data_IF_683839892463
#
_entry.id   IF_683839892463
#
_cell.length_a   1.000
_cell.length_b   1.000
_cell.length_c   1.000
_cell.angle_alpha   90.00
_cell.angle_beta   90.00
_cell.angle_gamma   90.00
#
_symmetry.space_group_name_H-M   'P 1'
#
loop_
_entity.id
_entity.type
_entity.pdbx_description
1 polymer ?
#
# COMPACT_ATOMS: atom_id res chain seq x y z
N UNK A 1 -66.38 2.55 42.51
CA UNK A 1 -67.57 3.27 42.22
C UNK A 1 -66.96 4.87 41.99
N UNK A 2 -66.86 4.27 40.27
CA UNK A 2 -67.47 5.00 39.11
C UNK A 2 -67.58 6.24 38.80
N UNK A 3 -67.49 6.47 37.14
CA UNK A 3 -68.38 6.02 36.43
C UNK A 3 -69.71 6.98 36.01
N UNK A 4 -70.39 7.63 35.03
CA UNK A 4 -70.10 7.91 33.90
C UNK A 4 -70.69 9.31 33.04
N UNK A 5 -70.72 9.22 31.73
CA UNK A 5 -71.37 9.60 30.90
C UNK A 5 -72.10 10.94 31.24
N UNK A 6 -71.61 11.92 30.04
CA UNK A 6 -73.00 12.42 28.73
C UNK A 6 -74.31 13.41 29.42
N UNK A 7 -74.22 14.48 28.51
CA UNK A 7 -74.50 14.96 27.36
C UNK A 7 -75.07 15.92 26.99
N UNK A 8 -74.98 16.67 25.78
CA UNK A 8 -75.88 17.21 24.79
C UNK A 8 -76.80 18.44 24.88
N UNK A 9 -77.66 18.93 23.75
CA UNK A 9 -78.18 20.11 23.92
C UNK A 9 -77.45 22.03 23.89
N UNK A 10 -77.98 23.08 22.98
CA UNK A 10 -78.41 22.63 21.78
C UNK A 10 -78.12 23.76 21.03
N UNK A 11 -78.73 23.35 19.50
CA UNK A 11 -79.12 24.02 18.37
C UNK A 11 -79.23 25.30 18.71
N UNK A 12 -79.98 26.63 17.44
CA UNK A 12 -80.28 26.75 16.19
C UNK A 12 -79.72 28.30 15.54
N UNK A 13 -80.03 28.41 14.40
CA UNK A 13 -80.56 28.18 12.80
C UNK A 13 -79.93 29.24 12.00
N UNK A 14 -79.43 29.07 10.93
CA UNK A 14 -79.35 29.52 9.40
C UNK A 14 -78.95 28.93 8.22
N UNK A 15 -79.18 28.27 7.06
CA UNK A 15 -78.49 28.08 6.17
C UNK A 15 -79.14 28.72 4.68
N UNK A 16 -78.09 28.86 3.15
CA UNK A 16 -78.61 28.77 2.52
C UNK A 16 -77.40 29.37 1.31
N UNK A 17 -76.74 29.17 0.47
CA UNK A 17 -76.99 27.93 -0.53
C UNK A 17 -75.62 27.91 -1.52
N UNK A 18 -75.90 26.98 -2.36
CA UNK A 18 -74.95 26.85 -3.15
C UNK A 18 -73.20 26.68 -3.47
N UNK A 19 -73.05 25.91 -4.79
CA UNK A 19 -72.28 24.74 -4.39
C UNK A 19 -70.60 25.34 -5.09
N UNK A 20 -69.74 24.59 -4.68
CA UNK A 20 -67.87 24.55 -5.10
C UNK A 20 -67.39 23.40 -3.54
N UNK A 21 -67.08 22.11 -4.65
CA UNK A 21 -66.45 20.93 -3.76
C UNK A 21 -64.67 20.97 -3.47
N UNK A 22 -64.77 21.15 -1.99
CA UNK A 22 -63.20 20.84 -1.86
C UNK A 22 -63.61 19.50 -0.69
N UNK A 23 -62.69 18.14 -1.18
CA UNK A 23 -62.88 17.01 0.21
C UNK A 23 -62.41 17.15 1.50
N UNK A 24 -62.78 16.36 2.07
CA UNK A 24 -62.20 16.65 3.54
C UNK A 24 -60.71 16.33 3.35
N UNK A 25 -60.06 17.62 4.39
CA UNK A 25 -58.55 17.06 4.37
C UNK A 25 -57.98 15.35 5.24
N UNK A 26 -56.95 15.23 4.20
CA UNK A 26 -56.99 13.68 4.86
C UNK A 26 -55.34 13.74 5.90
N UNK A 27 -55.43 12.50 6.96
CA UNK A 27 -55.51 12.90 8.46
C UNK A 27 -53.48 13.57 8.12
N UNK A 28 -53.35 14.50 9.57
CA UNK A 28 -51.91 14.92 9.90
C UNK A 28 -51.21 13.73 10.08
N UNK A 29 -50.22 13.25 8.94
CA UNK A 29 -49.39 11.92 9.24
C UNK A 29 -47.91 12.44 10.14
N UNK A 30 -48.33 11.90 11.61
CA UNK A 30 -47.27 11.79 12.89
C UNK A 30 -46.31 11.42 12.47
N UNK A 31 -44.76 11.95 11.52
CA UNK A 31 -43.60 11.75 11.35
C UNK A 31 -43.32 11.09 12.68
N UNK A 32 -42.27 9.81 12.15
CA UNK A 32 -41.50 9.06 13.52
C UNK A 32 -40.44 9.68 13.64
N UNK A 33 -40.08 10.22 14.92
CA UNK A 33 -39.08 10.67 15.47
C UNK A 33 -37.89 9.92 14.88
N UNK A 34 -36.64 10.93 14.22
CA UNK A 34 -35.74 10.38 13.28
C UNK A 34 -36.03 10.22 12.19
N UNK A 35 -37.31 10.93 11.71
CA UNK A 35 -36.93 10.58 10.11
C UNK A 35 -36.98 12.46 9.41
N UNK A 36 -37.00 12.42 8.29
CA UNK A 36 -36.34 13.88 7.69
C UNK A 36 -37.82 14.69 7.42
N UNK A 37 -37.59 15.60 7.84
CA UNK A 37 -38.82 16.77 7.45
C UNK A 37 -39.44 16.96 5.90
N UNK A 38 -38.61 16.72 4.96
CA UNK A 38 -38.88 16.50 3.92
C UNK A 38 -39.28 15.30 3.11
N UNK A 39 -38.89 13.86 4.07
CA UNK A 39 -39.65 13.05 3.94
C UNK A 39 -39.65 11.55 4.85
N UNK A 40 -40.21 10.51 4.31
CA UNK A 40 -40.22 9.12 5.24
C UNK A 40 -38.97 8.33 5.77
N UNK A 41 -37.62 8.91 5.01
CA UNK A 41 -35.88 8.50 4.86
C UNK A 41 -35.50 8.97 6.32
N UNK A 42 -34.68 8.11 6.99
CA UNK A 42 -34.36 8.20 8.22
C UNK A 42 -33.01 9.72 8.17
N UNK A 43 -33.02 10.57 9.04
CA UNK A 43 -32.34 11.53 9.40
C UNK A 43 -30.78 11.34 9.80
N UNK A 44 -30.18 12.13 9.00
CA UNK A 44 -28.83 11.99 9.17
C UNK A 44 -27.81 13.10 8.82
N UNK A 45 -28.57 14.48 8.38
CA UNK A 45 -28.04 15.90 8.17
C UNK A 45 -29.07 16.48 9.34
N UNK A 46 -28.10 17.88 9.62
CA UNK A 46 -28.93 19.33 10.27
C UNK A 46 -28.20 20.09 10.08
N UNK A 47 -29.04 21.39 10.52
CA UNK A 47 -28.61 22.87 10.30
C UNK A 47 -27.64 22.69 11.39
N UNK A 48 -26.86 24.17 11.17
CA UNK A 48 -26.00 24.29 12.28
C UNK A 48 -26.41 24.54 13.84
N UNK A 49 -26.28 24.32 15.28
CA UNK A 49 -26.37 24.10 15.96
C UNK A 49 -27.75 23.54 16.55
N UNK A 50 -28.71 22.83 15.85
CA UNK A 50 -29.60 21.93 15.88
C UNK A 50 -29.16 20.48 16.15
N UNK A 51 -29.85 19.82 17.08
CA UNK A 51 -29.76 18.45 17.17
C UNK A 51 -31.34 18.14 17.61
N UNK A 52 -31.57 16.36 17.61
CA UNK A 52 -31.54 15.41 16.33
C UNK A 52 -31.53 16.03 15.55
N UNK A 53 -30.83 15.09 14.41
CA UNK A 53 -30.87 14.62 12.63
C UNK A 53 -32.51 15.26 12.70
N UNK A 54 -32.59 16.07 11.30
CA UNK A 54 -33.47 16.20 11.00
C UNK A 54 -33.75 16.26 9.40
N UNK A 55 -32.93 16.18 8.43
CA UNK A 55 -32.80 15.73 6.86
C UNK A 55 -32.49 14.96 6.16
N UNK A 56 -32.42 14.00 5.72
CA UNK A 56 -31.64 13.09 4.80
C UNK A 56 -30.87 13.17 3.80
N UNK A 57 -29.99 12.08 3.70
CA UNK A 57 -28.99 12.41 2.44
C UNK A 57 -29.10 13.19 1.02
N UNK A 58 -30.69 13.19 0.48
CA UNK A 58 -31.28 13.43 -0.92
C UNK A 58 -31.78 14.82 -0.34
N UNK A 59 -32.30 15.43 0.68
CA UNK A 59 -32.81 16.69 1.50
C UNK A 59 -31.87 17.66 2.00
N UNK A 60 -30.36 17.11 1.77
CA UNK A 60 -29.32 17.79 2.48
C UNK A 60 -29.66 19.52 1.83
N UNK A 61 -30.16 20.20 3.19
CA UNK A 61 -29.92 21.83 3.09
C UNK A 61 -28.40 21.71 3.25
N UNK A 62 -27.20 22.78 3.01
CA UNK A 62 -26.05 22.50 3.15
C UNK A 62 -25.34 22.83 4.33
N UNK A 63 -25.27 21.35 4.78
CA UNK A 63 -24.41 20.95 6.03
C UNK A 63 -22.87 20.81 5.56
N UNK A 64 -22.60 22.20 5.43
CA UNK A 64 -21.03 22.29 4.99
C UNK A 64 -20.31 21.36 6.10
N UNK A 65 -19.71 20.29 6.18
CA UNK A 65 -18.86 19.42 6.33
C UNK A 65 -17.61 20.37 5.93
N UNK A 66 -17.35 21.10 7.64
CA UNK A 66 -16.58 22.04 7.21
C UNK A 66 -15.30 22.61 6.74
N UNK A 67 -15.57 23.85 5.48
CA UNK A 67 -14.04 23.82 4.38
C UNK A 67 -13.25 24.34 4.94
N UNK A 68 -12.20 23.80 4.14
CA UNK A 68 -11.04 24.45 3.98
C UNK A 68 -11.12 26.35 4.44
N UNK A 69 -9.89 26.64 4.99
CA UNK A 69 -10.02 28.00 5.41
C UNK A 69 -9.97 29.15 3.83
N UNK A 70 -8.83 28.10 3.25
CA UNK A 70 -8.54 29.19 1.56
C UNK A 70 -9.84 29.62 1.23
N UNK A 71 -9.78 31.03 0.22
CA UNK A 71 -10.89 31.57 -0.41
C UNK A 71 -11.51 30.49 -1.48
N UNK A 72 -12.55 30.48 -1.47
CA UNK A 72 -13.55 29.77 -2.44
C UNK A 72 -13.04 28.28 -2.84
N UNK A 73 -12.52 27.80 -1.70
CA UNK A 73 -11.92 26.27 -0.87
C UNK A 73 -12.78 25.44 -0.68
N UNK A 74 -13.66 24.83 -1.73
CA UNK A 74 -14.97 23.55 -1.09
C UNK A 74 -14.55 22.36 -0.43
N UNK A 75 -13.25 22.07 -0.81
CA UNK A 75 -12.46 20.85 -0.28
C UNK A 75 -12.34 20.47 1.29
N UNK A 76 -13.04 19.51 1.84
CA UNK A 76 -12.69 18.98 3.21
C UNK A 76 -11.31 19.61 3.76
N UNK A 77 -11.13 20.30 5.08
CA UNK A 77 -9.59 19.82 5.67
C UNK A 77 -9.04 18.72 6.53
N UNK A 78 -7.92 19.02 6.33
CA UNK A 78 -7.27 17.79 7.33
C UNK A 78 -6.40 17.92 7.80
N UNK A 79 -5.51 18.73 7.64
CA UNK A 79 -3.88 19.85 7.53
C UNK A 79 -4.57 21.29 8.73
N UNK A 80 -3.70 21.29 9.52
CA UNK A 80 -3.28 21.86 10.31
C UNK A 80 -2.41 22.20 11.38
N UNK A 81 -2.37 23.22 12.64
CA UNK A 81 -1.61 22.95 13.59
C UNK A 81 -2.17 22.29 15.26
N UNK A 82 -3.23 22.23 15.13
CA UNK A 82 -4.13 21.36 16.36
C UNK A 82 -5.87 21.20 15.59
N UNK A 83 -6.06 21.74 15.43
CA UNK A 83 -7.70 21.62 14.13
C UNK A 83 -7.48 21.59 12.31
N UNK A 84 -8.29 20.73 12.10
CA UNK A 84 -7.84 20.26 10.52
C UNK A 84 -8.88 22.23 10.11
N UNK A 85 -8.18 22.96 9.33
CA UNK A 85 -8.29 24.52 8.57
C UNK A 85 -7.98 24.36 7.39
N UNK A 86 -7.11 23.21 6.57
CA UNK A 86 -6.70 23.42 5.14
C UNK A 86 -6.79 22.02 4.69
N UNK A 87 -7.21 22.40 3.45
CA UNK A 87 -6.85 20.65 2.74
C UNK A 87 -5.59 20.32 1.94
N UNK A 88 -5.46 19.03 1.18
CA UNK A 88 -4.31 19.00 1.22
C UNK A 88 -3.37 19.78 0.46
N UNK A 89 -3.96 20.38 -0.45
CA UNK A 89 -3.13 21.42 -1.42
C UNK A 89 -3.08 22.91 -0.72
N UNK A 90 -3.62 23.01 0.17
CA UNK A 90 -3.51 24.34 0.85
C UNK A 90 -2.34 24.66 2.41
N UNK A 91 -2.13 23.27 2.45
CA UNK A 91 -1.10 23.05 4.12
C UNK A 91 0.24 23.79 3.80
N UNK A 92 0.85 24.90 4.77
CA UNK A 92 2.13 25.06 5.13
C UNK A 92 3.05 24.37 4.97
N UNK A 93 4.11 24.22 5.67
CA UNK A 93 4.69 22.96 5.68
C UNK A 93 4.73 22.80 7.34
N UNK A 94 4.60 23.74 8.36
CA UNK A 94 4.27 23.42 9.59
C UNK A 94 2.76 22.54 9.84
N UNK A 95 1.70 22.36 8.81
CA UNK A 95 0.35 22.00 9.23
C UNK A 95 1.04 20.79 9.11
N UNK A 96 0.75 19.76 10.21
CA UNK A 96 0.21 18.53 10.18
C UNK A 96 -1.22 18.03 9.74
N UNK A 97 -1.27 16.67 8.80
CA UNK A 97 -2.35 15.84 9.27
C UNK A 97 -3.41 15.50 10.59
N UNK A 98 -4.39 16.43 10.65
CA UNK A 98 -4.78 16.54 12.28
C UNK A 98 -5.96 15.50 12.51
N UNK A 99 -6.48 14.75 11.03
CA UNK A 99 -7.55 13.47 10.89
C UNK A 99 -7.00 12.26 10.98
N UNK A 100 -5.76 11.96 10.22
CA UNK A 100 -5.27 10.99 10.38
C UNK A 100 -4.93 10.19 12.05
N UNK A 101 -4.59 9.28 12.61
CA UNK A 101 -4.10 8.75 13.42
C UNK A 101 -2.55 8.89 12.96
N UNK A 102 -1.98 9.11 13.87
CA UNK A 102 -0.22 9.06 13.95
C UNK A 102 0.33 8.00 14.53
N UNK A 103 1.53 8.21 14.59
CA UNK A 103 2.74 7.08 15.46
C UNK A 103 2.03 7.13 17.07
N UNK A 104 1.95 6.67 17.95
CA UNK A 104 2.26 6.75 19.00
C UNK A 104 3.44 7.01 20.09
N UNK A 105 4.75 7.20 19.50
CA UNK A 105 5.87 7.53 19.57
C UNK A 105 5.98 8.73 19.16
N UNK A 106 6.83 9.65 19.92
CA UNK A 106 7.19 11.03 20.58
C UNK A 106 7.38 11.59 18.86
N UNK A 107 6.70 12.81 18.63
CA UNK A 107 6.93 13.57 17.37
C UNK A 107 7.12 13.27 15.67
N UNK A 108 6.46 11.30 16.38
CA UNK A 108 6.20 10.55 14.99
C UNK A 108 5.24 10.78 14.13
N UNK A 109 5.34 11.79 12.71
CA UNK A 109 4.26 12.14 12.00
C UNK A 109 3.73 11.00 10.94
N UNK A 110 4.17 10.16 11.03
CA UNK A 110 4.24 8.88 10.46
C UNK A 110 2.73 7.86 10.61
N UNK A 111 2.45 7.35 9.45
CA UNK A 111 0.74 6.70 9.85
C UNK A 111 1.27 5.35 10.23
N UNK A 112 0.44 5.22 11.25
CA UNK A 112 0.77 3.65 12.04
C UNK A 112 0.09 2.54 11.31
N UNK A 113 1.17 1.16 11.24
CA UNK A 113 0.43 0.06 10.14
C UNK A 113 0.78 -1.17 11.36
N UNK A 114 1.20 -1.03 12.76
CA UNK A 114 1.84 -2.15 12.94
C UNK A 114 1.15 -1.81 14.59
N UNK A 115 1.22 -2.92 15.51
CA UNK A 115 0.62 -2.89 16.66
C UNK A 115 -0.06 -4.10 17.24
N UNK A 116 -0.44 -4.77 18.55
CA UNK A 116 -0.71 -5.68 19.12
C UNK A 116 -2.49 -5.85 18.57
N UNK A 117 -3.08 -5.54 18.69
CA UNK A 117 -4.72 -5.50 18.58
C UNK A 117 -5.44 -4.24 17.37
N UNK A 118 -4.28 -3.29 17.25
CA UNK A 118 -4.98 -1.80 16.70
C UNK A 118 -3.55 -1.19 16.06
N UNK A 119 -3.26 -0.63 14.97
CA UNK A 119 -2.07 -0.05 14.29
C UNK A 119 -1.98 1.32 15.67
N UNK A 120 -1.12 0.93 16.03
CA UNK A 120 -0.23 2.32 17.21
C UNK A 120 0.86 2.52 16.61
N UNK A 121 1.75 1.77 16.35
CA UNK A 121 3.21 2.31 15.55
C UNK A 121 3.63 2.17 13.76
N UNK A 122 4.72 2.76 13.74
CA UNK A 122 5.13 2.89 12.07
C UNK A 122 5.99 1.40 11.93
N UNK A 123 6.33 1.13 10.89
CA UNK A 123 7.54 0.28 10.48
C UNK A 123 8.92 0.65 11.04
N UNK A 124 9.22 1.77 11.53
CA UNK A 124 10.51 2.35 12.66
C UNK A 124 10.48 1.74 14.10
N UNK A 125 8.93 2.43 14.99
CA UNK A 125 8.91 2.48 15.68
C UNK A 125 7.89 0.92 16.45
N UNK A 126 8.10 0.03 15.61
CA UNK A 126 7.19 -1.13 16.04
C UNK A 126 8.36 -1.67 17.11
N UNK A 127 7.78 -2.60 17.97
CA UNK A 127 8.30 -3.66 19.07
C UNK A 127 8.51 -4.92 17.95
N UNK A 128 9.04 -5.71 18.78
CA UNK A 128 8.95 -7.15 18.09
C UNK A 128 8.11 -7.84 18.62
N UNK A 129 7.33 -7.64 18.85
CA UNK A 129 5.50 -8.31 19.51
C UNK A 129 4.75 -7.42 18.19
N UNK A 130 4.88 -6.23 17.75
CA UNK A 130 3.93 -5.76 16.77
C UNK A 130 3.88 -6.15 15.48
N UNK A 131 2.89 -6.73 15.26
CA UNK A 131 2.56 -6.99 13.70
C UNK A 131 1.79 -6.21 13.15
N UNK A 132 1.75 -6.36 11.83
CA UNK A 132 1.32 -5.81 11.13
C UNK A 132 -0.15 -5.41 10.68
N UNK A 133 -0.84 -4.57 11.40
CA UNK A 133 -2.73 -4.80 11.37
C UNK A 133 -3.30 -4.54 9.88
N UNK A 134 -2.48 -3.48 8.96
CA UNK A 134 -3.18 -3.33 8.06
C UNK A 134 -2.84 -4.50 6.83
N UNK A 135 -1.58 -5.34 6.75
CA UNK A 135 -1.46 -6.28 6.06
C UNK A 135 -2.36 -7.92 6.54
N UNK A 136 -2.73 -8.42 5.52
CA UNK A 136 -3.30 -9.23 6.33
C UNK A 136 -1.81 -10.67 6.16
N UNK A 137 -2.39 -11.15 7.57
CA UNK A 137 -1.65 -12.24 7.67
C UNK A 137 -1.74 -13.61 7.21
N UNK A 138 -0.72 -14.66 7.07
CA UNK A 138 -1.09 -15.87 7.00
C UNK A 138 -1.51 -17.01 8.25
N UNK A 139 -2.29 -17.39 7.57
CA UNK A 139 -3.67 -18.34 8.68
C UNK A 139 -3.34 -19.02 9.75
N UNK A 140 -1.49 -19.44 9.70
CA UNK A 140 -0.91 -20.06 10.93
C UNK A 140 -0.51 -19.39 11.80
N UNK A 141 -0.94 -19.30 12.63
CA UNK A 141 -0.66 -18.73 13.64
C UNK A 141 1.03 -18.69 14.35
N UNK A 142 1.40 -17.50 14.51
CA UNK A 142 3.14 -16.77 14.26
C UNK A 142 3.27 -16.45 13.19
N UNK A 143 2.67 -16.75 11.93
CA UNK A 143 3.29 -16.14 10.89
C UNK A 143 3.14 -14.74 10.12
N UNK A 144 4.25 -13.79 10.47
CA UNK A 144 3.67 -12.57 9.82
C UNK A 144 3.83 -12.43 8.57
N UNK A 145 4.41 -13.44 7.57
CA UNK A 145 4.74 -13.23 5.97
C UNK A 145 2.96 -13.36 5.71
N UNK A 146 2.98 -12.45 5.14
CA UNK A 146 1.29 -12.07 3.60
C UNK A 146 1.21 -13.28 3.39
N UNK A 147 -0.02 -13.87 2.94
CA UNK A 147 -0.26 -15.00 2.41
C UNK A 147 -0.35 -14.45 1.00
N UNK A 148 -0.09 -15.38 0.36
CA UNK A 148 0.31 -15.41 -1.71
C UNK A 148 -0.39 -16.60 -1.85
N UNK A 149 -0.80 -17.89 -1.23
CA UNK A 149 -0.94 -19.24 -1.53
C UNK A 149 -3.08 -19.51 -1.13
N UNK A 150 -3.69 -20.03 -1.83
CA UNK A 150 -4.82 -20.61 -1.40
C UNK A 150 -5.66 -21.32 -2.27
N UNK A 151 -6.76 -21.69 -2.55
CA UNK A 151 -7.26 -22.34 -3.13
C UNK A 151 -8.03 -21.35 -4.71
N UNK A 152 -8.20 -22.30 -5.92
CA UNK A 152 -8.49 -21.62 -6.98
C UNK A 152 -9.61 -20.69 -6.54
N UNK A 153 -10.01 -19.29 -7.42
CA UNK A 153 -10.62 -18.75 -7.68
C UNK A 153 -10.89 -17.99 -5.47
N UNK A 154 -9.90 -18.31 -4.96
CA UNK A 154 -10.56 -18.11 -3.36
C UNK A 154 -9.44 -16.74 -3.29
N UNK A 155 -9.46 -16.46 -1.79
CA UNK A 155 -8.49 -15.67 -1.28
C UNK A 155 -7.10 -16.25 -0.68
N UNK A 156 -5.72 -15.34 -0.89
CA UNK A 156 -4.66 -16.13 -0.31
C UNK A 156 -5.07 -16.44 1.26
N UNK A 157 -4.99 -17.32 1.89
CA UNK A 157 -4.62 -17.46 3.32
C UNK A 157 -3.06 -17.61 3.64
N UNK A 158 -2.42 -18.46 3.36
CA UNK A 158 -1.29 -19.08 3.19
C UNK A 158 0.40 -18.72 2.44
N UNK A 159 1.11 -18.57 3.24
CA UNK A 159 2.39 -18.13 3.13
C UNK A 159 3.42 -18.97 1.64
N UNK A 160 4.09 -18.73 1.12
CA UNK A 160 4.93 -19.84 0.46
C UNK A 160 5.28 -20.98 0.80
N UNK A 161 5.63 -20.89 2.61
CA UNK A 161 6.36 -21.97 3.68
C UNK A 161 4.46 -22.63 3.68
N UNK A 162 3.46 -22.35 4.01
CA UNK A 162 2.56 -22.54 4.70
C UNK A 162 1.34 -22.73 3.74
N UNK A 163 2.02 -23.48 2.42
CA UNK A 163 1.00 -23.99 1.60
C UNK A 163 0.54 -25.08 1.81
N UNK A 164 -0.74 -25.46 1.24
CA UNK A 164 -1.39 -26.66 1.98
C UNK A 164 -0.89 -27.52 0.34
N UNK A 165 -1.65 -28.96 0.16
CA UNK A 165 -1.43 -29.52 -1.37
C UNK A 165 -2.38 -28.81 -1.67
N UNK A 166 -2.89 -28.88 -3.03
CA UNK A 166 -3.27 -28.27 -4.02
C UNK A 166 -3.80 -26.59 -4.01
N UNK A 167 -2.73 -26.02 -3.33
CA UNK A 167 -2.84 -24.71 -3.32
C UNK A 167 -2.29 -23.86 -4.12
N UNK A 168 -2.47 -23.15 -4.80
CA UNK A 168 -1.96 -22.03 -6.11
C UNK A 168 -1.65 -20.83 -5.33
N UNK A 169 -0.61 -20.15 -6.35
CA UNK A 169 -0.36 -18.61 -5.66
C UNK A 169 -1.30 -18.34 -6.43
N UNK A 170 -1.80 -17.14 -5.92
CA UNK A 170 -3.11 -15.75 -6.27
C UNK A 170 -2.73 -14.56 -6.30
N UNK A 171 -1.55 -14.36 -6.12
CA UNK A 171 -0.97 -13.28 -6.32
C UNK A 171 -0.20 -12.46 -7.70
N UNK A 172 0.58 -13.74 -8.16
CA UNK A 172 1.37 -13.91 -9.06
C UNK A 172 0.71 -14.22 -10.16
N UNK A 173 0.84 -13.35 -11.89
CA UNK A 173 -0.05 -14.11 -12.47
C UNK A 173 0.07 -15.51 -13.23
N UNK A 174 -0.26 -16.32 -13.42
CA UNK A 174 0.11 -17.16 -14.21
C UNK A 174 0.32 -17.18 -15.65
N UNK A 175 0.55 -18.28 -16.46
CA UNK A 175 0.70 -18.14 -17.90
C UNK A 175 -0.29 -17.84 -18.27
N UNK A 176 -0.90 -17.04 -19.36
CA UNK A 176 -2.04 -17.09 -20.19
C UNK A 176 -2.83 -18.37 -20.67
N UNK A 177 -2.15 -19.42 -20.85
CA UNK A 177 -2.95 -20.78 -22.01
C UNK A 177 -3.23 -21.22 -20.86
N UNK A 178 -4.56 -21.74 -21.28
CA UNK A 178 -5.52 -22.48 -20.26
C UNK A 178 -4.73 -23.94 -19.37
N UNK A 179 -5.09 -23.52 -18.17
CA UNK A 179 -5.05 -24.52 -17.22
C UNK A 179 -3.43 -25.19 -16.98
N UNK A 180 -2.40 -23.82 -17.69
CA UNK A 180 -0.94 -23.46 -17.02
C UNK A 180 -0.47 -22.63 -15.92
N UNK A 181 -0.49 -23.43 -15.09
CA UNK A 181 -0.15 -22.96 -13.69
C UNK A 181 1.35 -21.96 -13.22
N UNK A 182 1.98 -22.31 -14.36
CA UNK A 182 3.40 -21.91 -13.77
C UNK A 182 3.52 -20.08 -14.04
N UNK A 183 4.35 -19.64 -13.88
CA UNK A 183 4.80 -18.27 -13.78
C UNK A 183 5.04 -17.96 -14.80
N UNK A 184 5.05 -16.81 -15.67
CA UNK A 184 5.00 -16.22 -17.32
C UNK A 184 6.71 -15.70 -17.16
N UNK A 185 7.02 -15.62 -17.23
CA UNK A 185 8.51 -15.01 -17.62
C UNK A 185 8.51 -14.26 -19.48
N UNK A 186 8.33 -15.08 -20.27
CA UNK A 186 7.97 -14.76 -21.73
C UNK A 186 6.97 -13.79 -22.64
N UNK A 187 7.20 -12.60 -23.57
CA UNK A 187 6.00 -11.55 -23.78
C UNK A 187 7.03 -11.16 -25.08
N UNK A 188 5.95 -10.03 -25.23
CA UNK A 188 6.85 -9.04 -26.88
C UNK A 188 7.30 -8.13 -26.18
N UNK A 189 8.26 -7.56 -26.48
CA UNK A 189 9.19 -6.90 -26.01
C UNK A 189 9.10 -5.73 -25.21
N UNK A 190 9.80 -5.58 -24.31
CA UNK A 190 9.38 -4.21 -23.47
C UNK A 190 8.15 -4.34 -22.20
N UNK A 191 7.29 -5.42 -22.92
CA UNK A 191 5.74 -5.91 -22.38
C UNK A 191 6.11 -6.74 -21.21
N UNK A 192 4.44 -7.25 -20.09
CA UNK A 192 4.72 -7.69 -19.41
C UNK A 192 5.01 -9.55 -19.44
N UNK A 193 5.64 -10.00 -18.52
CA UNK A 193 5.51 -11.71 -19.33
C UNK A 193 3.88 -12.44 -19.11
N UNK A 194 3.89 -12.95 -19.84
CA UNK A 194 1.96 -13.70 -20.30
C UNK A 194 2.59 -14.82 -20.37
N UNK A 195 3.88 -15.86 -21.12
CA UNK A 195 3.59 -16.76 -21.42
C UNK A 195 4.85 -17.78 -20.42
N UNK A 196 5.14 -18.71 -20.15
CA UNK A 196 6.44 -19.78 -19.93
C UNK A 196 6.59 -20.34 -20.82
N UNK A 197 7.74 -20.87 -20.63
CA UNK A 197 9.00 -21.45 -21.31
C UNK A 197 8.26 -22.50 -22.61
N UNK A 198 7.12 -23.41 -22.05
CA UNK A 198 6.79 -24.14 -23.16
C UNK A 198 5.68 -23.69 -24.09
N UNK A 199 5.06 -22.52 -23.75
CA UNK A 199 4.42 -21.64 -24.53
C UNK A 199 4.35 -20.46 -24.87
N UNK A 200 5.89 -20.30 -25.33
CA UNK A 200 6.30 -18.95 -25.97
C UNK A 200 5.83 -19.05 -27.33
N UNK A 201 5.28 -18.15 -27.84
CA UNK A 201 5.34 -17.99 -29.87
C UNK A 201 7.11 -18.11 -30.14
N UNK A 202 6.74 -17.90 -31.59
CA UNK A 202 8.38 -17.69 -31.88
C UNK A 202 8.80 -16.21 -31.56
N UNK A 203 7.67 -15.16 -31.22
CA UNK A 203 7.78 -13.85 -31.24
C UNK A 203 7.92 -13.12 -30.05
N UNK A 204 7.92 -14.12 -28.84
CA UNK A 204 8.03 -14.02 -27.34
C UNK A 204 9.52 -14.36 -26.63
N UNK A 205 10.26 -13.21 -26.38
CA UNK A 205 11.10 -13.41 -25.60
C UNK A 205 10.90 -13.31 -23.99
N UNK A 206 12.28 -13.47 -23.16
CA UNK A 206 11.97 -13.90 -21.43
C UNK A 206 11.85 -12.26 -21.50
N UNK A 207 11.63 -11.75 -21.29
CA UNK A 207 10.90 -9.98 -20.38
C UNK A 207 11.01 -9.80 -18.91
N UNK A 208 11.59 -11.38 -18.40
CA UNK A 208 11.96 -11.39 -17.41
C UNK A 208 13.41 -10.73 -16.97
N UNK A 209 13.99 -11.18 -17.55
CA UNK A 209 15.63 -11.15 -17.55
C UNK A 209 16.08 -9.58 -18.53
N UNK A 210 16.81 -9.11 -18.32
CA UNK A 210 17.61 -8.08 -19.09
C UNK A 210 17.95 -8.73 -20.16
N UNK A 211 18.33 -7.60 -21.51
CA UNK A 211 18.64 -8.41 -22.75
C UNK A 211 19.50 -7.21 -22.99
N UNK A 212 20.85 -8.02 -23.80
CA UNK A 212 21.51 -6.87 -24.67
C UNK A 212 21.14 -5.67 -25.08
N UNK A 213 21.85 -4.79 -24.93
CA UNK A 213 21.41 -3.08 -25.51
C UNK A 213 22.24 -3.00 -26.87
N UNK A 214 22.44 -3.85 -27.73
CA UNK A 214 22.68 -3.93 -29.08
C UNK A 214 21.12 -4.29 -30.17
N UNK A 215 21.12 -3.51 -30.71
CA UNK A 215 19.70 -3.67 -31.71
C UNK A 215 19.46 -5.28 -32.14
N UNK A 216 18.56 -5.37 -32.16
CA UNK A 216 17.70 -7.39 -32.71
C UNK A 216 19.07 -8.32 -31.43
N UNK A 217 19.45 -8.19 -30.78
CA UNK A 217 20.17 -9.04 -29.89
C UNK A 217 19.88 -9.86 -29.03
N UNK A 218 19.51 -11.00 -29.31
CA UNK A 218 18.09 -11.97 -28.36
C UNK A 218 19.22 -12.45 -27.12
N UNK A 219 20.34 -12.33 -27.18
CA UNK A 219 21.05 -12.71 -25.54
C UNK A 219 20.22 -12.10 -24.25
N UNK A 220 19.70 -12.52 -23.82
CA UNK A 220 19.69 -12.72 -22.28
C UNK A 220 20.77 -12.68 -21.41
N UNK A 221 20.25 -11.81 -20.15
CA UNK A 221 21.15 -12.09 -18.90
C UNK A 221 22.82 -11.08 -19.54
N UNK A 222 22.77 -10.12 -20.16
CA UNK A 222 24.31 -9.60 -20.81
C UNK A 222 25.23 -9.45 -19.02
N UNK A 223 26.27 -9.97 -19.71
CA UNK A 223 27.25 -9.71 -18.64
C UNK A 223 28.38 -8.98 -18.65
N UNK A 224 28.35 -7.79 -20.07
CA UNK A 224 29.57 -6.99 -20.07
C UNK A 224 28.98 -5.40 -19.97
N UNK A 225 29.32 -4.54 -19.23
CA UNK A 225 29.21 -3.33 -19.29
C UNK A 225 30.97 -2.75 -18.78
N UNK A 226 30.38 -1.27 -17.94
CA UNK A 226 31.94 -0.35 -18.11
C UNK A 226 31.67 -0.82 -16.53
N UNK A 227 32.63 -0.48 -16.03
CA UNK A 227 33.60 -0.96 -14.40
C UNK A 227 32.27 -0.08 -13.32
N UNK A 228 31.73 -1.19 -12.31
CA UNK A 228 30.46 -0.81 -11.63
C UNK A 228 28.84 -1.04 -12.03
N UNK A 229 28.84 -1.01 -13.13
CA UNK A 229 27.81 -0.95 -14.23
C UNK A 229 26.58 -2.30 -13.67
N UNK A 230 25.82 -2.85 -14.81
CA UNK A 230 24.88 -3.99 -14.36
C UNK A 230 25.09 -5.19 -14.99
N UNK A 231 25.51 -4.95 -16.43
CA UNK A 231 25.50 -5.48 -17.58
C UNK A 231 24.41 -5.32 -18.45
N UNK A 232 24.91 -4.73 -19.61
CA UNK A 232 24.42 -4.47 -20.71
C UNK A 232 24.35 -4.93 -22.10
N UNK A 233 25.73 -5.79 -22.05
CA UNK A 233 26.00 -6.22 -23.54
C UNK A 233 26.39 -7.47 -23.40
N UNK A 234 26.46 -8.62 -24.45
CA UNK A 234 26.42 -9.55 -24.60
C UNK A 234 27.96 -9.93 -24.84
N UNK A 235 28.56 -11.33 -25.23
CA UNK A 235 30.53 -11.41 -25.22
C UNK A 235 30.52 -10.64 -26.47
N UNK A 236 29.14 -10.59 -27.43
CA UNK A 236 29.70 -10.24 -29.05
C UNK A 236 29.60 -8.57 -29.02
N UNK A 237 28.57 -8.23 -28.15
CA UNK A 237 28.31 -6.59 -28.02
C UNK A 237 29.16 -5.82 -27.31
N UNK A 238 30.00 -6.75 -26.34
CA UNK A 238 30.94 -5.72 -25.68
C UNK A 238 30.92 -4.37 -25.99
N UNK A 239 31.75 -3.23 -25.70
CA UNK A 239 32.48 -2.50 -26.30
C UNK A 239 34.57 -2.81 -26.25
N UNK A 240 35.11 -1.99 -26.65
CA UNK A 240 36.42 -1.85 -25.71
C UNK A 240 36.34 -1.67 -24.34
N UNK A 241 37.41 -1.80 -23.72
CA UNK A 241 37.04 -1.74 -22.08
C UNK A 241 36.05 -1.98 -21.45
N UNK A 242 35.08 -2.60 -21.79
CA UNK A 242 34.12 -3.42 -21.10
C UNK A 242 34.32 -4.55 -20.37
N UNK A 243 34.09 -4.93 -19.33
CA UNK A 243 34.70 -5.95 -18.26
C UNK A 243 33.04 -6.93 -18.07
N UNK A 244 33.03 -8.01 -17.43
CA UNK A 244 32.43 -8.48 -17.24
C UNK A 244 32.03 -8.31 -15.85
N UNK A 245 30.81 -7.72 -15.65
CA UNK A 245 30.31 -7.05 -14.19
C UNK A 245 29.35 -8.13 -13.40
N UNK A 246 28.64 -9.25 -13.96
CA UNK A 246 28.48 -10.43 -13.89
C UNK A 246 28.55 -11.34 -12.86
N UNK A 247 30.09 -11.62 -13.33
CA UNK A 247 31.42 -12.77 -13.05
C UNK A 247 32.31 -12.38 -12.76
N UNK A 248 32.48 -11.14 -11.71
CA UNK A 248 33.08 -10.33 -11.30
C UNK A 248 34.39 -11.11 -11.31
N UNK A 249 36.02 -10.95 -11.97
CA UNK A 249 37.27 -11.19 -12.09
C UNK A 249 37.86 -9.94 -11.65
N UNK A 250 39.07 -9.86 -11.08
CA UNK A 250 40.14 -8.73 -10.73
C UNK A 250 40.32 -7.69 -12.03
N UNK A 251 40.15 -6.73 -11.42
CA UNK A 251 40.27 -5.70 -12.92
C UNK A 251 41.79 -5.14 -13.19
N UNK A 252 42.70 -6.71 -13.54
CA UNK A 252 43.53 -6.17 -13.73
C UNK A 252 43.92 -7.24 -15.29
N UNK A 253 44.54 -6.90 -15.89
CA UNK A 253 44.56 -7.89 -17.21
C UNK A 253 44.87 -8.98 -17.51
N UNK A 254 44.64 -9.90 -17.44
CA UNK A 254 44.64 -11.29 -17.74
C UNK A 254 44.11 -12.47 -16.39
N UNK A 255 44.07 -11.31 -15.40
CA UNK A 255 43.64 -11.97 -14.23
C UNK A 255 42.16 -12.76 -13.87
N UNK A 256 42.43 -13.93 -13.50
CA UNK A 256 41.37 -15.10 -13.20
C UNK A 256 40.85 -14.89 -11.90
N UNK A 257 41.97 -14.63 -11.17
CA UNK A 257 40.99 -14.19 -9.84
C UNK A 257 40.23 -13.31 -9.28
N UNK A 258 39.30 -13.57 -8.46
CA UNK A 258 38.09 -13.01 -7.62
C UNK A 258 38.47 -11.82 -7.13
N UNK A 259 37.73 -10.84 -7.02
CA UNK A 259 38.46 -9.49 -6.42
C UNK A 259 37.66 -9.64 -4.84
N UNK A 260 38.39 -8.74 -4.18
CA UNK A 260 38.19 -9.06 -2.78
C UNK A 260 38.33 -7.78 -2.27
N UNK A 261 39.95 -6.60 -3.00
CA UNK A 261 40.13 -5.61 -2.43
C UNK A 261 39.54 -4.12 -3.34
N UNK A 262 39.04 -3.01 -2.77
CA UNK A 262 39.09 -1.99 -3.36
C UNK A 262 38.90 -0.62 -2.35
N UNK A 263 38.73 0.59 -2.65
CA UNK A 263 38.16 1.78 -2.23
C UNK A 263 37.11 1.58 -1.25
N UNK A 264 37.47 1.67 -0.14
CA UNK A 264 36.62 1.76 1.26
C UNK A 264 34.86 2.22 1.41
N UNK A 265 34.17 1.43 2.10
CA UNK A 265 32.32 1.28 1.83
C UNK A 265 32.30 0.88 0.02
N UNK A 266 33.14 0.72 -0.97
CA UNK A 266 33.39 0.99 -2.46
C UNK A 266 32.63 -1.02 -2.90
N UNK A 267 32.67 -0.98 -4.13
CA UNK A 267 32.94 -2.47 -4.45
C UNK A 267 34.15 -3.42 -4.82
N UNK A 268 34.12 -4.59 -4.28
CA UNK A 268 35.51 -5.28 -4.91
C UNK A 268 35.84 -4.71 -6.40
N UNK A 269 37.11 -4.67 -6.63
CA UNK A 269 37.77 -4.40 -7.70
C UNK A 269 38.97 -5.29 -8.07
N UNK A 270 39.78 -5.57 -7.08
CA UNK A 270 40.66 -5.89 -7.10
C UNK A 270 41.03 -7.30 -6.22
N UNK A 271 42.09 -8.44 -7.10
CA UNK A 271 42.31 -9.40 -6.03
C UNK A 271 43.87 -9.31 -5.14
N UNK A 272 44.43 -9.85 -3.87
CA UNK A 272 45.27 -9.64 -3.05
C UNK A 272 46.67 -9.48 -3.61
N UNK A 273 47.05 -9.92 -4.76
CA UNK A 273 47.84 -9.61 -5.53
C UNK A 273 48.07 -7.95 -6.60
N UNK A 274 46.45 -7.74 -6.79
CA UNK A 274 46.90 -6.58 -7.44
C UNK A 274 46.02 -5.49 -6.96
N UNK A 275 45.86 -5.14 -5.46
CA UNK A 275 45.63 -4.41 -5.00
C UNK A 275 46.58 -3.29 -4.83
N UNK A 276 46.08 -1.72 -4.56
CA UNK A 276 46.62 -1.16 -4.47
C UNK A 276 47.35 -0.59 -3.33
N UNK A 277 47.86 0.29 -2.69
CA UNK A 277 48.11 0.49 -1.40
C UNK A 277 46.97 1.11 -0.29
N UNK A 278 46.33 1.97 -1.01
CA UNK A 278 44.90 2.33 -0.86
C UNK A 278 44.13 1.62 -0.63
N UNK A 279 44.19 0.10 -1.38
CA UNK A 279 42.88 -0.56 -1.40
C UNK A 279 42.74 -1.63 0.00
N UNK A 280 41.76 -1.25 0.63
CA UNK A 280 41.73 -2.25 1.26
C UNK A 280 40.20 -3.60 1.08
N UNK A 281 40.34 -4.17 2.30
CA UNK A 281 39.52 -5.58 1.66
C UNK A 281 38.20 -5.25 1.93
N UNK A 282 37.04 -4.89 1.08
CA UNK A 282 35.60 -4.76 1.14
C UNK A 282 34.67 -5.59 1.05
N UNK A 283 35.21 -7.03 0.44
CA UNK A 283 34.75 -8.41 0.67
C UNK A 283 34.37 -9.03 2.16
N UNK A 284 35.42 -8.97 2.76
CA UNK A 284 35.36 -9.03 4.39
C UNK A 284 35.12 -8.27 5.55
N UNK A 285 34.21 -8.63 6.14
CA UNK A 285 33.55 -8.07 7.48
C UNK A 285 34.34 -8.26 8.43
N UNK A 286 35.22 -7.13 9.07
CA UNK A 286 36.29 -7.75 10.44
C UNK A 286 35.45 -7.35 11.71
N UNK A 287 35.64 -7.76 12.85
CA UNK A 287 34.98 -7.37 13.99
C UNK A 287 34.56 -5.92 14.62
N UNK A 288 33.72 -5.60 15.01
CA UNK A 288 33.33 -4.52 14.94
C UNK A 288 33.98 -3.78 16.44
N UNK A 289 34.86 -4.86 17.34
CA UNK A 289 35.90 -4.28 18.41
C UNK A 289 37.01 -3.23 17.25
N UNK A 290 37.27 -2.55 17.78
CA UNK A 290 38.39 -1.44 18.00
C UNK A 290 40.39 -2.20 18.05
N UNK A 291 40.47 -2.12 16.61
CA UNK A 291 41.93 -3.41 16.71
C UNK A 291 41.73 -4.50 16.68
N UNK A 292 40.30 -4.88 16.72
CA UNK A 292 40.49 -6.32 16.21
C UNK A 292 40.70 -6.77 14.86
N UNK A 293 41.42 -7.27 14.35
CA UNK A 293 42.01 -7.99 12.78
C UNK A 293 40.94 -9.05 12.53
N UNK A 294 40.72 -9.49 13.00
CA UNK A 294 39.73 -11.09 12.78
C UNK A 294 38.61 -10.63 12.21
N UNK A 295 38.76 -11.71 11.05
CA UNK A 295 37.12 -11.28 9.94
C UNK A 295 36.15 -12.22 10.79
N UNK A 296 34.92 -11.34 10.63
CA UNK A 296 34.02 -11.59 11.50
C UNK A 296 33.23 -12.95 10.72
N UNK A 297 32.97 -14.11 12.04
CA UNK A 297 32.57 -15.17 11.48
C UNK A 297 30.86 -15.81 11.84
N UNK A 298 30.47 -14.94 12.53
CA UNK A 298 29.54 -14.75 13.12
C UNK A 298 28.72 -13.37 13.72
N UNK A 299 27.13 -13.14 12.85
CA UNK A 299 26.59 -12.08 13.20
C UNK A 299 25.95 -12.18 14.85
N UNK A 300 26.94 -11.69 16.12
CA UNK A 300 26.48 -11.89 17.15
C UNK A 300 25.63 -10.47 17.19
N UNK A 301 24.47 -10.50 17.09
CA UNK A 301 23.88 -9.03 17.92
C UNK A 301 23.80 -8.72 19.27
N UNK A 302 25.29 -7.92 19.61
CA UNK A 302 25.24 -7.96 20.80
C UNK A 302 23.98 -7.11 21.87
N UNK A 303 22.99 -7.50 22.01
CA UNK A 303 21.90 -7.34 23.14
C UNK A 303 23.21 -6.58 24.37
N UNK A 304 23.22 -5.37 24.52
CA UNK A 304 23.82 -4.93 26.02
C UNK A 304 22.87 -5.46 27.06
N UNK A 305 23.32 -5.66 27.99
CA UNK A 305 22.41 -5.86 29.06
C UNK A 305 22.43 -5.05 30.14
#
# INVERSE_FOLDING_TARGET
>A
MENNLLCIEILQNSVLSYHGNITPLSPEIKKKKGTCLDCNKQACFNLENVKPPIYCSTHKKDVKDQQCNEAGCSKRPCYGLIKATHCVTHKTVDMIDVKTKRCEYEGCNTIPTFGITKPTHCAVHKSVDMKNNKAKQCLVTGCDKQPSFGLENGKPLYCSQHKLDKMINLKDKTCSDENCKVLPTFGIEKGKPTHCKKHKTTDMINVKDDYCHYENCMIANPAFDFIGGKGKFCKTHKLENMVNVTNKKCNYEGCTKQPAFGIEKGKPLFCKTHKEPSHVDVKSQFCINENCNLHASFNIILLFT
#
